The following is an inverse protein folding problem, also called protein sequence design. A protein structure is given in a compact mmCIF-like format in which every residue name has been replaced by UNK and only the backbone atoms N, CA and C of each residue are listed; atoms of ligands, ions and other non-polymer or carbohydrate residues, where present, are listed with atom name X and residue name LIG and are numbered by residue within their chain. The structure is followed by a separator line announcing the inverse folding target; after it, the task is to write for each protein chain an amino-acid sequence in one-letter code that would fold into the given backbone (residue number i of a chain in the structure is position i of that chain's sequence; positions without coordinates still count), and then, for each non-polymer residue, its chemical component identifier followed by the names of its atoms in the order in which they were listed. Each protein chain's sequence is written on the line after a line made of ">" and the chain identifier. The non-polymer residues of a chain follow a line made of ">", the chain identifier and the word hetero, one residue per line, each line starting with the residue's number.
data_IF_903413085676
#
_entry.id   IF_903413085676
#
_cell.length_a   1.000
_cell.length_b   1.000
_cell.length_c   1.000
_cell.angle_alpha   90.00
_cell.angle_beta   90.00
_cell.angle_gamma   90.00
#
_symmetry.space_group_name_H-M   'P 1'
#
loop_
_entity.id
_entity.type
_entity.pdbx_description
1 polymer ?
#
# COMPACT_ATOMS: atom_id res chain seq x y z
N UNK A 1 17.16 5.44 -7.63
CA UNK A 1 17.11 7.13 -7.45
C UNK A 1 17.80 7.97 -7.82
N UNK A 2 17.71 8.69 -9.21
CA UNK A 2 18.18 9.84 -9.42
C UNK A 2 16.90 10.92 -9.29
N UNK A 3 17.15 11.57 -8.86
CA UNK A 3 16.20 12.94 -8.52
C UNK A 3 17.43 14.15 -9.27
N UNK A 4 17.30 13.94 -10.46
CA UNK A 4 18.28 14.85 -11.52
C UNK A 4 17.70 16.19 -11.22
N UNK A 5 18.10 17.15 -10.72
CA UNK A 5 18.06 18.40 -10.46
C UNK A 5 18.45 18.87 -11.64
N UNK A 6 17.15 18.96 -13.00
CA UNK A 6 17.70 19.22 -14.44
C UNK A 6 17.43 20.74 -14.09
N UNK A 7 18.67 21.30 -13.98
CA UNK A 7 19.44 22.54 -13.92
C UNK A 7 19.19 22.71 -15.64
N UNK A 8 17.96 23.73 -15.77
CA UNK A 8 18.73 24.99 -17.06
C UNK A 8 19.46 24.15 -18.48
N UNK A 9 19.08 23.32 -18.82
CA UNK A 9 20.04 23.17 -20.18
C UNK A 9 19.11 24.11 -21.47
N UNK A 10 20.20 25.59 -21.54
CA UNK A 10 19.92 27.00 -21.73
C UNK A 10 20.83 26.46 -23.25
N UNK A 11 20.23 26.29 -24.04
CA UNK A 11 20.84 25.92 -25.85
C UNK A 11 20.86 27.23 -26.24
N UNK A 12 21.81 27.81 -25.90
CA UNK A 12 22.27 29.39 -26.18
C UNK A 12 22.56 29.98 -27.67
N UNK A 13 23.32 28.43 -28.30
CA UNK A 13 24.05 28.82 -29.33
C UNK A 13 23.66 26.86 -29.91
N UNK A 14 22.40 26.75 -30.01
CA UNK A 14 22.03 25.53 -31.39
C UNK A 14 21.10 25.25 -31.08
N UNK A 15 20.11 24.25 -31.95
CA UNK A 15 19.27 23.58 -32.28
C UNK A 15 19.19 22.61 -31.08
N UNK A 16 18.09 22.29 -30.28
CA UNK A 16 17.98 20.79 -30.21
C UNK A 16 16.98 20.01 -31.05
N UNK A 17 17.84 18.93 -31.65
CA UNK A 17 16.85 17.99 -32.37
C UNK A 17 17.02 17.01 -32.19
N UNK A 18 15.85 16.30 -32.09
CA UNK A 18 15.48 14.60 -32.14
C UNK A 18 15.61 13.86 -30.66
N UNK A 19 15.25 15.20 -29.81
CA UNK A 19 15.98 14.52 -28.34
C UNK A 19 14.16 13.94 -27.39
N UNK A 20 14.55 12.87 -26.59
CA UNK A 20 13.54 12.25 -26.08
C UNK A 20 13.11 12.40 -24.47
N UNK A 21 12.56 12.61 -23.82
CA UNK A 21 12.60 12.64 -22.07
C UNK A 21 10.87 12.32 -21.50
N UNK A 22 11.14 11.11 -20.75
CA UNK A 22 10.11 10.49 -20.79
C UNK A 22 9.97 10.30 -18.84
N UNK A 23 11.01 11.01 -18.03
CA UNK A 23 11.23 11.10 -16.83
C UNK A 23 10.35 12.22 -16.53
N UNK A 24 10.26 12.15 -14.95
CA UNK A 24 9.94 13.38 -14.34
C UNK A 24 10.69 14.18 -14.29
N UNK A 25 10.27 15.59 -14.66
CA UNK A 25 11.31 16.75 -14.16
C UNK A 25 10.46 17.62 -13.09
N UNK A 26 11.28 18.37 -11.87
CA UNK A 26 10.83 18.52 -10.85
C UNK A 26 11.71 19.90 -10.71
N UNK A 27 11.09 21.30 -9.97
CA UNK A 27 11.84 21.77 -9.71
C UNK A 27 10.87 23.30 -8.83
N UNK A 28 11.37 22.60 -7.78
CA UNK A 28 10.92 23.26 -6.30
C UNK A 28 10.74 25.21 -6.23
N UNK A 29 11.14 25.40 -7.08
CA UNK A 29 10.71 26.71 -7.26
C UNK A 29 10.96 27.59 -8.13
N UNK A 30 11.85 27.05 -9.27
CA UNK A 30 12.70 27.41 -10.38
C UNK A 30 11.25 27.92 -11.63
N UNK A 31 11.57 28.37 -12.42
CA UNK A 31 10.58 29.06 -13.39
C UNK A 31 11.44 28.41 -14.80
N UNK A 32 10.63 28.72 -15.96
CA UNK A 32 11.05 28.22 -17.12
C UNK A 32 11.44 26.49 -17.24
N UNK A 33 10.87 25.58 -16.97
CA UNK A 33 10.81 24.07 -16.60
C UNK A 33 9.98 23.33 -17.76
N UNK A 34 10.55 22.59 -18.83
CA UNK A 34 9.98 21.99 -19.83
C UNK A 34 11.02 20.32 -19.82
N UNK A 35 9.96 20.07 -20.51
CA UNK A 35 11.00 18.69 -20.49
C UNK A 35 11.49 18.06 -21.44
N UNK A 36 12.05 19.01 -22.46
CA UNK A 36 12.74 19.03 -23.15
C UNK A 36 14.29 20.20 -22.96
N UNK A 37 13.31 21.68 -23.07
CA UNK A 37 14.43 22.42 -22.50
C UNK A 37 13.66 23.24 -21.55
N UNK A 38 14.33 23.93 -20.55
CA UNK A 38 13.89 24.88 -19.43
C UNK A 38 13.86 26.09 -20.09
N UNK A 39 14.54 26.55 -21.16
CA UNK A 39 14.78 28.07 -22.16
C UNK A 39 15.60 27.72 -23.45
N UNK A 40 15.25 27.92 -24.52
CA UNK A 40 15.70 27.69 -25.65
C UNK A 40 15.61 28.98 -26.58
N UNK A 41 16.77 29.51 -26.76
CA UNK A 41 17.06 30.96 -27.54
C UNK A 41 17.06 30.33 -29.34
N UNK A 42 17.49 28.95 -29.67
CA UNK A 42 17.14 28.70 -30.62
C UNK A 42 16.30 27.42 -31.00
N UNK A 43 15.86 27.07 -32.18
CA UNK A 43 14.83 25.65 -32.39
C UNK A 43 15.69 24.79 -31.98
N UNK A 44 14.27 24.08 -31.50
CA UNK A 44 13.33 22.82 -30.94
C UNK A 44 13.08 22.07 -31.98
N UNK A 45 12.87 20.87 -32.22
CA UNK A 45 12.63 19.93 -33.30
C UNK A 45 12.48 18.80 -33.30
N UNK A 46 11.93 18.12 -34.01
CA UNK A 46 11.63 16.84 -33.37
C UNK A 46 11.68 16.33 -32.13
N UNK A 47 11.33 16.71 -31.45
CA UNK A 47 11.28 16.16 -29.53
C UNK A 47 10.39 15.77 -29.36
N UNK A 48 10.17 14.59 -27.87
CA UNK A 48 9.33 13.84 -27.99
C UNK A 48 9.58 14.29 -26.20
N UNK A 49 8.48 14.51 -25.22
CA UNK A 49 7.77 14.37 -23.80
C UNK A 49 7.12 14.05 -23.19
N UNK A 50 7.64 13.01 -22.64
CA UNK A 50 6.40 12.41 -21.56
C UNK A 50 6.36 12.52 -20.21
N UNK A 51 5.58 12.94 -19.41
CA UNK A 51 5.65 12.28 -17.99
C UNK A 51 5.21 13.64 -16.92
N UNK A 52 5.47 13.48 -15.76
CA UNK A 52 5.13 14.60 -14.76
C UNK A 52 5.93 15.82 -14.82
N UNK A 53 5.76 17.28 -14.95
CA UNK A 53 6.40 18.18 -14.94
C UNK A 53 5.82 19.38 -13.38
N UNK A 54 6.75 19.21 -13.25
CA UNK A 54 6.41 20.53 -11.76
C UNK A 54 7.30 21.43 -11.76
N UNK A 55 6.63 22.84 -11.50
CA UNK A 55 7.75 23.96 -11.56
C UNK A 55 6.84 24.85 -11.22
N UNK A 56 7.31 26.41 -11.02
CA UNK A 56 6.63 27.65 -10.88
C UNK A 56 5.90 28.41 -11.62
N UNK A 57 6.65 29.03 -12.66
CA UNK A 57 6.13 29.70 -13.85
C UNK A 57 6.81 29.28 -14.85
N UNK A 58 6.09 29.59 -15.83
CA UNK A 58 6.75 29.21 -17.53
C UNK A 58 7.39 27.77 -17.42
N UNK A 59 6.00 26.50 -17.36
CA UNK A 59 6.18 25.24 -17.67
C UNK A 59 5.23 24.80 -18.71
N UNK A 60 6.17 24.03 -19.90
CA UNK A 60 5.50 23.25 -20.71
C UNK A 60 6.32 21.74 -21.07
N UNK A 61 5.18 21.24 -21.83
CA UNK A 61 5.78 19.83 -22.29
C UNK A 61 6.96 19.74 -22.93
N UNK A 62 7.15 21.00 -23.68
CA UNK A 62 8.59 20.45 -24.46
C UNK A 62 9.61 21.70 -23.91
N UNK A 63 9.22 22.91 -24.06
CA UNK A 63 10.02 24.15 -23.59
C UNK A 63 9.57 24.78 -22.27
N UNK A 64 10.26 25.50 -21.40
CA UNK A 64 9.55 26.90 -20.44
C UNK A 64 9.16 27.61 -20.97
N UNK A 65 10.27 27.93 -21.72
CA UNK A 65 10.11 29.23 -22.83
C UNK A 65 10.96 28.55 -23.82
N UNK A 66 10.56 28.92 -25.55
CA UNK A 66 11.38 28.81 -26.61
C UNK A 66 10.95 29.55 -27.77
N UNK A 67 11.82 29.81 -28.17
CA UNK A 67 11.75 30.53 -29.80
C UNK A 67 11.00 30.44 -30.52
N UNK A 68 11.96 28.80 -31.54
CA UNK A 68 11.29 28.36 -32.72
C UNK A 68 11.21 26.72 -32.58
N UNK A 69 9.54 26.58 -31.83
CA UNK A 69 9.62 24.55 -31.72
C UNK A 69 8.24 24.12 -33.27
N UNK A 70 8.99 23.22 -33.80
CA UNK A 70 8.79 22.75 -34.39
C UNK A 70 8.58 20.83 -34.69
N UNK A 71 7.27 20.46 -34.97
CA UNK A 71 7.37 18.96 -35.40
C UNK A 71 7.54 18.46 -33.89
N UNK A 72 7.42 18.78 -32.77
CA UNK A 72 7.73 18.13 -31.89
C UNK A 72 6.39 17.58 -30.53
N UNK A 73 6.39 16.98 -29.98
CA UNK A 73 4.87 15.78 -29.30
C UNK A 73 5.22 16.21 -28.13
N UNK A 74 4.06 16.35 -27.28
CA UNK A 74 3.92 15.96 -25.79
C UNK A 74 2.76 15.54 -25.24
N UNK A 75 3.23 14.76 -24.44
CA UNK A 75 2.38 14.09 -23.43
C UNK A 75 2.16 14.16 -22.02
N UNK A 76 1.81 15.44 -21.08
CA UNK A 76 2.59 15.77 -19.80
C UNK A 76 1.52 16.42 -19.08
N UNK A 77 1.66 15.47 -17.56
CA UNK A 77 1.01 16.27 -16.59
C UNK A 77 2.13 17.10 -16.25
N UNK A 78 1.32 18.27 -16.17
CA UNK A 78 1.76 19.81 -15.69
C UNK A 78 1.27 20.39 -14.36
N UNK A 79 1.82 20.51 -13.28
CA UNK A 79 1.55 20.94 -11.93
C UNK A 79 2.66 21.90 -11.97
N UNK A 80 2.11 23.13 -12.03
CA UNK A 80 2.72 24.44 -11.63
C UNK A 80 1.77 25.55 -10.86
N UNK A 81 2.51 25.95 -9.89
CA UNK A 81 2.02 26.78 -8.93
C UNK A 81 1.59 28.61 -9.57
N UNK A 82 2.43 29.08 -10.47
CA UNK A 82 2.11 29.91 -10.86
C UNK A 82 1.22 30.71 -12.19
N UNK A 83 2.60 31.44 -12.90
CA UNK A 83 1.78 31.63 -14.03
C UNK A 83 2.63 30.72 -15.85
N UNK A 84 1.78 30.85 -16.91
CA UNK A 84 2.82 30.63 -18.30
C UNK A 84 2.61 29.31 -17.96
N UNK A 85 1.32 28.07 -18.44
CA UNK A 85 1.47 26.86 -18.33
C UNK A 85 0.87 26.53 -19.97
N UNK A 86 1.13 25.55 -20.78
CA UNK A 86 1.60 25.11 -22.08
C UNK A 86 1.72 23.69 -22.39
N UNK A 87 0.88 22.55 -23.18
CA UNK A 87 1.39 21.64 -23.03
C UNK A 87 2.77 21.22 -24.05
N UNK A 88 2.91 22.72 -25.25
CA UNK A 88 4.15 22.48 -25.63
C UNK A 88 5.23 23.30 -25.28
N UNK A 89 4.49 24.98 -24.93
CA UNK A 89 5.51 25.68 -24.07
C UNK A 89 5.01 26.70 -22.77
N UNK A 90 5.53 26.92 -21.76
CA UNK A 90 5.36 27.46 -20.83
C UNK A 90 4.83 29.24 -21.07
N UNK A 91 6.14 29.20 -22.63
CA UNK A 91 5.94 30.74 -23.27
C UNK A 91 6.87 31.01 -24.36
N UNK A 92 6.44 31.70 -25.26
CA UNK A 92 7.35 31.73 -26.78
C UNK A 92 7.54 32.97 -26.62
N UNK A 93 8.94 33.32 -27.01
CA UNK A 93 9.79 34.33 -27.34
C UNK A 93 8.74 35.50 -28.10
N UNK A 94 8.94 36.61 -28.56
CA UNK A 94 7.98 37.52 -29.13
C UNK A 94 8.52 37.42 -30.65
N UNK A 95 9.48 36.74 -31.12
CA UNK A 95 9.69 36.32 -32.61
C UNK A 95 9.56 35.15 -32.41
N UNK A 96 9.38 34.16 -32.23
CA UNK A 96 9.50 32.73 -31.83
C UNK A 96 8.30 31.83 -32.95
N UNK A 97 8.48 30.96 -33.20
CA UNK A 97 7.44 30.38 -34.30
C UNK A 97 7.46 28.72 -33.43
N UNK A 98 5.84 28.81 -34.16
CA UNK A 98 5.62 27.31 -33.59
C UNK A 98 4.77 26.51 -34.80
N UNK A 99 5.29 25.44 -35.36
CA UNK A 99 4.52 24.76 -36.37
C UNK A 99 4.28 23.35 -36.06
N UNK A 100 3.46 22.49 -36.84
CA UNK A 100 3.55 21.13 -36.80
C UNK A 100 3.77 20.50 -35.17
N UNK A 101 3.62 21.06 -33.94
CA UNK A 101 3.22 20.17 -32.73
C UNK A 101 1.88 20.18 -32.88
N UNK A 102 2.66 19.08 -31.73
CA UNK A 102 1.10 18.05 -31.39
C UNK A 102 1.17 17.67 -29.60
N UNK A 103 -0.07 18.08 -29.16
CA UNK A 103 -0.37 17.28 -27.94
C UNK A 103 -1.77 16.77 -27.26
N UNK A 104 -1.64 15.86 -26.20
CA UNK A 104 -2.95 15.54 -26.30
C UNK A 104 -3.33 16.39 -25.07
N UNK A 105 -4.50 16.15 -25.58
CA UNK A 105 -5.66 17.27 -24.91
C UNK A 105 -6.19 16.98 -24.08
N UNK A 106 -6.84 18.11 -22.99
CA UNK A 106 -7.48 17.74 -21.41
C UNK A 106 -6.25 18.17 -20.67
N UNK A 107 -5.30 19.16 -20.60
CA UNK A 107 -4.55 19.54 -19.55
C UNK A 107 -4.24 21.28 -19.98
N UNK A 108 -3.18 21.88 -20.37
CA UNK A 108 -3.20 22.91 -20.38
C UNK A 108 -3.59 23.16 -21.99
N UNK A 109 -3.86 24.52 -22.02
CA UNK A 109 -3.29 24.55 -23.93
C UNK A 109 -1.95 24.68 -24.20
N UNK A 110 -1.73 24.87 -25.71
CA UNK A 110 -0.52 24.56 -26.31
C UNK A 110 0.02 25.70 -25.96
N UNK A 111 0.24 26.77 -25.45
CA UNK A 111 1.27 27.59 -25.24
C UNK A 111 0.31 28.89 -24.34
N UNK A 112 0.90 28.88 -22.87
CA UNK A 112 0.13 30.23 -22.28
C UNK A 112 -1.24 30.08 -21.56
N UNK A 113 -1.85 28.80 -21.75
CA UNK A 113 -3.09 28.27 -21.39
C UNK A 113 -3.82 28.22 -22.93
N UNK A 114 -3.31 29.00 -23.70
CA UNK A 114 -4.21 29.52 -25.19
C UNK A 114 -3.90 28.00 -26.16
N UNK A 115 -4.59 27.76 -26.72
CA UNK A 115 -4.63 26.77 -28.23
C UNK A 115 -3.68 27.88 -28.95
N UNK A 116 -2.56 27.37 -29.56
CA UNK A 116 -1.96 27.65 -30.99
C UNK A 116 -2.65 26.53 -32.29
N UNK A 117 -3.88 27.10 -32.92
CA UNK A 117 -4.02 26.30 -34.12
C UNK A 117 -2.97 26.37 -35.47
N UNK A 118 -2.20 25.33 -35.49
CA UNK A 118 -1.58 24.91 -36.62
C UNK A 118 0.32 25.02 -36.16
N UNK A 119 -0.01 25.57 -34.90
CA UNK A 119 1.54 25.71 -34.24
C UNK A 119 1.16 24.47 -33.16
N UNK A 120 0.67 24.62 -32.27
CA UNK A 120 0.28 23.50 -31.14
C UNK A 120 -1.43 22.78 -31.64
N UNK A 121 -1.32 21.81 -31.86
CA UNK A 121 -2.41 21.29 -32.13
C UNK A 121 -3.03 20.24 -31.06
N UNK A 122 -4.02 20.39 -30.50
CA UNK A 122 -4.38 19.01 -29.81
C UNK A 122 -5.15 18.13 -30.22
N UNK A 123 -4.84 16.87 -29.32
CA UNK A 123 -5.17 15.77 -30.29
C UNK A 123 -5.97 14.77 -29.01
N UNK A 124 -6.63 14.28 -29.43
CA UNK A 124 -6.96 13.09 -28.81
C UNK A 124 -5.89 12.15 -28.53
N UNK A 125 -5.96 11.21 -27.53
CA UNK A 125 -4.21 10.04 -27.42
C UNK A 125 -4.86 9.62 -28.20
N UNK A 126 -5.80 8.96 -29.32
CA UNK A 126 -6.00 7.99 -30.15
C UNK A 126 -5.24 8.58 -31.20
N UNK A 127 -5.75 9.51 -31.67
CA UNK A 127 -5.48 10.16 -32.89
C UNK A 127 -3.43 10.93 -32.56
N UNK A 128 -3.46 11.11 -31.30
CA UNK A 128 -1.90 11.58 -30.93
C UNK A 128 -1.02 10.02 -31.08
N UNK A 129 -1.08 9.01 -30.88
CA UNK A 129 -0.71 7.93 -31.19
C UNK A 129 -0.84 7.18 -32.68
N UNK A 130 -1.83 7.68 -33.56
CA UNK A 130 -1.79 7.11 -34.89
C UNK A 130 -0.70 8.45 -35.93
N UNK A 131 0.23 9.11 -35.06
CA UNK A 131 0.94 9.81 -35.81
C UNK A 131 2.62 8.86 -35.45
N UNK A 132 3.17 9.36 -35.96
CA UNK A 132 5.26 8.66 -36.05
C UNK A 132 5.43 9.14 -34.64
N UNK A 133 4.92 8.55 -33.84
CA UNK A 133 5.56 8.71 -32.32
C UNK A 133 6.45 7.59 -31.53
N UNK A 134 7.18 8.03 -30.70
CA UNK A 134 8.04 6.50 -30.41
C UNK A 134 6.70 5.62 -29.13
N UNK A 135 7.49 4.62 -29.25
CA UNK A 135 6.58 3.46 -28.76
C UNK A 135 6.06 4.10 -26.85
N UNK A 136 7.23 4.63 -26.61
CA UNK A 136 6.88 5.11 -25.37
C UNK A 136 5.81 5.67 -24.63
N UNK A 137 5.24 6.25 -25.87
CA UNK A 137 3.92 7.21 -25.82
C UNK A 137 2.70 6.22 -25.69
N UNK A 138 2.82 5.30 -25.85
CA UNK A 138 1.58 4.20 -25.92
C UNK A 138 2.20 2.54 -25.58
N UNK A 139 3.73 2.55 -24.77
CA UNK A 139 3.44 1.64 -23.94
C UNK A 139 3.90 1.89 -22.47
N UNK A 140 3.04 1.45 -21.68
CA UNK A 140 3.25 1.65 -20.29
C UNK A 140 3.74 1.17 -19.43
N UNK A 141 4.39 0.90 -18.23
CA UNK A 141 5.37 -0.01 -17.46
C UNK A 141 4.45 -0.21 -16.07
N UNK A 142 4.10 -1.33 -15.29
CA UNK A 142 3.08 -1.76 -14.18
C UNK A 142 4.40 -2.34 -13.70
N UNK A 143 4.98 -1.56 -12.45
CA UNK A 143 6.24 -2.01 -11.93
C UNK A 143 5.87 -2.64 -10.26
N UNK A 144 5.22 -3.70 -9.48
CA UNK A 144 5.52 -4.00 -8.48
C UNK A 144 6.46 -3.97 -7.45
N UNK A 145 7.12 -3.28 -6.46
CA UNK A 145 8.29 -3.25 -5.72
C UNK A 145 7.74 -3.55 -4.36
N UNK A 146 8.92 -4.58 -3.33
CA UNK A 146 9.33 -4.21 -2.28
C UNK A 146 10.41 -4.17 -1.61
N UNK A 147 10.57 -3.01 -0.60
CA UNK A 147 11.82 -2.77 -0.18
C UNK A 147 12.91 -2.35 -0.77
N UNK A 148 12.23 -1.92 -2.62
CA UNK A 148 13.06 -1.26 -3.19
C UNK A 148 13.55 -2.31 -4.64
N UNK A 149 13.06 -3.98 -4.24
CA UNK A 149 13.32 -4.57 -5.43
C UNK A 149 12.08 -4.73 -5.91
N UNK A 150 12.35 -4.97 -7.60
CA UNK A 150 11.06 -5.46 -8.31
C UNK A 150 11.06 -7.00 -8.28
N UNK A 151 9.72 -7.03 -7.97
CA UNK A 151 8.37 -8.43 -7.64
C UNK A 151 8.10 -8.62 -8.98
N UNK A 152 7.63 -8.08 -9.58
CA UNK A 152 7.02 -8.48 -11.03
C UNK A 152 6.96 -6.67 -11.62
N UNK A 153 7.23 -6.95 -13.67
CA UNK A 153 6.79 -5.94 -14.06
C UNK A 153 6.14 -6.09 -15.22
N UNK A 154 4.97 -5.35 -15.78
CA UNK A 154 4.28 -5.59 -16.34
C UNK A 154 4.39 -4.84 -17.54
N UNK A 155 4.17 -5.01 -18.86
CA UNK A 155 4.06 -3.95 -20.01
C UNK A 155 2.99 -3.61 -20.57
N UNK A 156 1.83 -2.74 -20.36
CA UNK A 156 0.60 -2.25 -20.72
C UNK A 156 0.54 -1.36 -22.19
N UNK A 157 -0.40 -1.48 -22.87
CA UNK A 157 -0.59 -0.57 -23.63
C UNK A 157 -1.77 0.58 -23.09
N UNK A 158 -2.42 1.54 -23.69
CA UNK A 158 -2.85 2.50 -23.14
C UNK A 158 -4.36 1.99 -23.01
N UNK A 159 -5.18 1.81 -21.98
CA UNK A 159 -6.57 1.70 -21.68
C UNK A 159 -6.29 -0.25 -21.51
N UNK A 160 -5.38 -0.63 -21.16
CA UNK A 160 -5.34 -1.81 -20.78
C UNK A 160 -5.70 -2.09 -19.70
N UNK A 161 -5.89 -3.58 -19.31
CA UNK A 161 -6.09 -3.54 -17.36
C UNK A 161 -4.86 -4.76 -17.19
N UNK A 162 -4.87 -5.38 -16.07
CA UNK A 162 -4.42 -6.03 -15.26
C UNK A 162 -5.14 -7.03 -14.81
N UNK A 163 -5.24 -8.39 -14.77
CA UNK A 163 -6.50 -8.92 -14.43
C UNK A 163 -5.84 -9.59 -12.38
N UNK A 164 -7.07 -9.43 -11.64
CA UNK A 164 -5.95 -9.98 -10.18
C UNK A 164 -5.36 -11.21 -10.30
N UNK A 165 -5.30 -12.04 -11.35
CA UNK A 165 -4.62 -13.30 -11.15
C UNK A 165 -2.99 -12.55 -11.70
N UNK A 166 -2.84 -11.75 -12.11
CA UNK A 166 -1.47 -10.98 -12.87
C UNK A 166 -1.29 -10.04 -11.75
N UNK A 167 -1.55 -9.47 -10.77
CA UNK A 167 -1.28 -8.65 -9.44
C UNK A 167 -0.30 -10.01 -8.39
N UNK A 168 0.86 -10.06 -8.34
CA UNK A 168 2.14 -10.42 -7.63
C UNK A 168 1.15 -10.76 -5.92
N UNK A 169 1.53 -11.32 -5.52
CA UNK A 169 1.58 -11.37 -3.91
C UNK A 169 2.67 -10.60 -3.22
N UNK A 170 2.15 -9.94 -2.41
CA UNK A 170 3.27 -9.22 -1.80
C UNK A 170 4.35 -10.39 -1.07
N UNK A 171 5.68 -10.25 -0.82
CA UNK A 171 6.87 -11.22 -0.08
C UNK A 171 6.61 -10.96 0.87
N UNK A 172 6.88 -12.03 1.92
CA UNK A 172 6.86 -12.49 3.51
C UNK A 172 7.70 -11.50 3.74
N UNK A 173 7.35 -11.09 4.53
CA UNK A 173 8.70 -10.50 5.66
C UNK A 173 7.98 -10.66 7.16
N UNK A 174 8.97 -11.34 7.81
CA UNK A 174 8.67 -11.70 9.25
C UNK A 174 8.33 -10.98 10.64
N UNK A 175 7.05 -10.88 10.56
CA UNK A 175 6.39 -10.19 11.79
C UNK A 175 5.75 -9.12 10.86
N UNK A 176 5.85 -9.09 9.90
CA UNK A 176 4.83 -8.06 9.12
C UNK A 176 3.80 -9.26 8.05
N UNK A 177 2.79 -8.35 7.63
CA UNK A 177 2.01 -8.38 6.54
C UNK A 177 2.26 -7.42 5.49
N UNK A 178 1.99 -7.70 4.44
CA UNK A 178 2.27 -6.82 3.28
C UNK A 178 0.97 -6.42 2.38
N UNK A 179 1.13 -5.34 2.20
CA UNK A 179 -0.48 -4.83 1.03
C UNK A 179 0.49 -4.36 -0.58
N UNK A 180 0.04 -4.58 -1.07
CA UNK A 180 0.02 -3.12 -2.58
C UNK A 180 -0.76 -1.98 -2.38
N UNK A 181 -0.34 -0.70 -2.51
CA UNK A 181 -1.16 0.46 -2.70
C UNK A 181 -2.33 0.11 -3.16
N UNK A 182 -3.43 0.96 -2.80
CA UNK A 182 -4.67 0.95 -3.70
C UNK A 182 -4.51 1.62 -5.13
N UNK A 183 -4.65 1.01 -5.90
CA UNK A 183 -4.54 1.34 -7.84
C UNK A 183 -5.62 0.72 -8.30
N UNK A 184 -6.26 1.74 -9.60
CA UNK A 184 -7.16 0.96 -10.23
C UNK A 184 -6.41 0.42 -11.70
N UNK A 185 -6.42 -0.60 -11.47
CA UNK A 185 -5.69 -1.41 -12.53
C UNK A 185 -6.80 -1.91 -14.01
N UNK A 186 -8.05 -1.17 -14.05
CA UNK A 186 -9.13 -1.56 -14.99
C UNK A 186 -8.47 -0.49 -16.35
N UNK A 187 -7.89 0.90 -16.00
CA UNK A 187 -7.63 1.59 -17.49
C UNK A 187 -6.23 2.24 -17.20
N UNK A 188 -5.09 1.45 -17.29
CA UNK A 188 -3.79 1.93 -17.36
C UNK A 188 -3.39 2.99 -18.18
N UNK A 189 -2.81 4.09 -17.66
CA UNK A 189 -3.14 5.24 -18.63
C UNK A 189 -1.45 6.13 -18.65
N UNK A 190 -0.37 5.15 -17.71
CA UNK A 190 0.72 5.51 -17.67
C UNK A 190 1.39 4.73 -16.90
N UNK A 191 2.84 4.88 -16.55
CA UNK A 191 3.87 4.25 -16.12
C UNK A 191 3.12 4.47 -14.32
N UNK A 192 3.62 3.32 -13.35
CA UNK A 192 3.35 3.58 -12.05
C UNK A 192 3.97 2.26 -11.58
N UNK A 193 4.63 2.57 -10.26
CA UNK A 193 5.57 1.88 -9.48
C UNK A 193 4.63 1.66 -8.20
N UNK A 194 4.53 0.06 -7.87
CA UNK A 194 3.38 0.27 -6.33
C UNK A 194 4.45 -0.52 -6.01
N UNK A 195 5.25 0.34 -4.55
CA UNK A 195 5.93 -0.05 -3.47
C UNK A 195 4.69 -1.17 -2.22
N UNK A 196 5.25 -2.07 -2.38
CA UNK A 196 4.57 -2.56 -1.13
C UNK A 196 4.30 -2.30 0.28
N UNK A 197 3.06 -2.14 0.97
CA UNK A 197 3.43 -1.54 2.34
C UNK A 197 3.46 -2.59 3.46
N UNK A 198 4.44 -2.17 4.69
CA UNK A 198 3.88 -3.37 5.75
C UNK A 198 4.19 -3.36 6.80
N UNK A 199 2.88 -3.55 7.37
CA UNK A 199 2.79 -3.38 9.06
C UNK A 199 2.56 -4.67 9.73
N UNK A 200 3.15 -4.15 10.53
CA UNK A 200 3.30 -5.24 12.28
C UNK A 200 2.29 -6.00 12.71
N UNK A 201 2.28 -7.39 12.32
CA UNK A 201 1.07 -8.12 12.96
C UNK A 201 0.82 -7.69 14.57
N UNK A 202 -0.42 -8.14 14.70
CA UNK A 202 -0.71 -7.69 16.10
C UNK A 202 -0.61 -9.38 16.68
N UNK A 203 0.30 -9.25 17.79
CA UNK A 203 0.88 -10.55 18.60
C UNK A 203 -0.23 -11.36 19.51
N UNK A 204 -1.26 -10.77 19.76
CA UNK A 204 -2.47 -11.34 20.63
C UNK A 204 -3.64 -10.42 20.45
N UNK A 205 -4.49 -10.84 20.37
CA UNK A 205 -6.08 -10.37 20.66
C UNK A 205 -6.86 -11.25 21.38
N UNK A 206 -8.15 -10.84 22.52
CA UNK A 206 -8.44 -10.78 23.68
C UNK A 206 -9.59 -10.55 24.13
N UNK A 207 -10.91 -11.65 24.15
CA UNK A 207 -12.36 -11.81 24.43
C UNK A 207 -12.78 -10.08 25.35
N UNK A 208 -13.66 -10.13 24.86
CA UNK A 208 -14.22 -9.12 25.50
C UNK A 208 -15.10 -9.07 26.72
N UNK A 209 -15.14 -10.16 26.91
CA UNK A 209 -15.53 -10.84 28.00
C UNK A 209 -14.04 -11.03 29.48
N UNK A 210 -14.73 -10.32 30.39
CA UNK A 210 -13.44 -9.95 31.39
C UNK A 210 -13.84 -10.66 32.89
N UNK A 211 -13.12 -10.48 33.52
CA UNK A 211 -13.23 -11.64 34.99
C UNK A 211 -13.22 -9.92 35.85
N UNK A 212 -14.02 -10.37 37.13
CA UNK A 212 -13.83 -8.76 38.22
C UNK A 212 -12.67 -7.72 38.38
N UNK A 213 -11.68 -8.36 37.99
CA UNK A 213 -10.17 -7.63 37.84
C UNK A 213 -9.90 -7.09 36.17
N UNK A 214 -10.88 -7.12 35.52
CA UNK A 214 -10.43 -6.48 34.25
C UNK A 214 -9.74 -7.03 33.54
N UNK A 215 -8.85 -8.24 33.69
CA UNK A 215 -8.75 -9.13 32.59
C UNK A 215 -9.42 -9.97 31.83
N UNK A 216 -9.40 -9.93 30.49
CA UNK A 216 -9.71 -11.06 29.35
C UNK A 216 -9.62 -11.91 29.96
N UNK A 217 -11.22 -13.27 29.73
CA UNK A 217 -11.15 -14.31 29.64
C UNK A 217 -10.73 -15.65 28.88
N UNK A 218 -10.46 -15.15 27.58
CA UNK A 218 -9.58 -15.35 27.03
C UNK A 218 -8.94 -15.15 25.79
N UNK A 219 -8.33 -15.11 25.68
CA UNK A 219 -6.47 -14.42 24.71
C UNK A 219 -6.29 -15.44 23.51
N UNK A 220 -5.89 -14.99 21.74
CA UNK A 220 -5.37 -15.89 21.12
C UNK A 220 -3.47 -15.14 21.34
N UNK A 221 -2.92 -15.87 20.79
CA UNK A 221 -1.61 -15.85 20.55
C UNK A 221 -1.43 -16.21 19.17
N UNK A 222 -0.83 -15.08 18.54
CA UNK A 222 -0.20 -15.32 16.85
C UNK A 222 -0.14 -14.09 16.06
N UNK A 223 -0.62 -14.16 14.86
CA UNK A 223 -0.01 -12.95 13.88
C UNK A 223 -1.53 -12.70 13.54
N UNK A 224 -2.14 -11.69 13.81
CA UNK A 224 -3.80 -11.37 14.00
C UNK A 224 -3.23 -9.81 13.17
N UNK A 225 -4.18 -9.82 12.29
CA UNK A 225 -4.71 -8.13 11.55
C UNK A 225 -5.44 -7.51 12.75
N UNK A 226 -5.11 -6.05 12.12
CA UNK A 226 -5.38 -4.95 13.32
C UNK A 226 -7.00 -5.31 13.72
N UNK A 227 -7.77 -5.82 12.58
CA UNK A 227 -8.95 -5.82 13.03
C UNK A 227 -9.84 -7.24 13.42
N UNK A 228 -8.49 -8.33 13.50
CA UNK A 228 -9.23 -9.51 13.91
C UNK A 228 -9.81 -9.53 15.67
N UNK A 229 -10.71 -10.05 15.76
CA UNK A 229 -11.73 -10.65 16.82
C UNK A 229 -11.85 -11.54 17.43
N UNK A 230 -11.44 -11.69 18.58
CA UNK A 230 -11.74 -13.35 19.47
C UNK A 230 -13.26 -13.11 19.98
N UNK A 231 -14.24 -14.13 19.82
CA UNK A 231 -15.51 -14.11 19.93
C UNK A 231 -15.78 -15.19 20.89
N UNK A 232 -16.52 -14.84 22.07
CA UNK A 232 -16.35 -15.99 23.21
C UNK A 232 -17.95 -16.23 23.96
N UNK A 233 -18.12 -17.01 23.84
CA UNK A 233 -19.39 -17.47 24.70
C UNK A 233 -19.18 -18.46 25.63
N UNK A 234 -19.56 -18.05 26.74
CA UNK A 234 -19.14 -19.00 28.55
C UNK A 234 -20.77 -19.13 28.67
N UNK A 235 -20.48 -20.28 29.43
CA UNK A 235 -21.51 -21.27 29.83
C UNK A 235 -20.76 -22.23 31.29
N UNK A 236 -20.82 -21.71 32.18
CA UNK A 236 -20.14 -22.13 33.39
C UNK A 236 -18.95 -22.45 33.02
N UNK A 237 -18.10 -23.56 33.38
CA UNK A 237 -16.66 -23.51 32.74
C UNK A 237 -17.14 -24.01 31.35
N UNK A 238 -17.55 -24.07 30.81
CA UNK A 238 -17.30 -24.57 28.92
C UNK A 238 -16.90 -23.11 28.32
N UNK A 239 -16.31 -22.98 27.65
CA UNK A 239 -15.66 -21.85 27.04
C UNK A 239 -16.26 -22.28 25.22
N UNK A 240 -16.61 -21.62 24.07
CA UNK A 240 -17.13 -21.85 23.14
C UNK A 240 -16.63 -20.68 22.30
N UNK A 241 -15.47 -20.64 21.38
CA UNK A 241 -14.79 -19.66 20.55
C UNK A 241 -14.92 -19.74 19.14
N UNK A 242 -15.55 -18.52 18.95
CA UNK A 242 -14.43 -18.36 17.08
C UNK A 242 -13.87 -17.05 17.02
N UNK A 243 -13.12 -17.17 16.13
CA UNK A 243 -12.22 -15.40 15.36
C UNK A 243 -12.23 -15.11 14.29
N UNK A 244 -12.32 -14.06 13.99
CA UNK A 244 -12.19 -13.64 12.70
C UNK A 244 -10.79 -12.89 12.27
N UNK A 245 -10.31 -13.19 11.16
CA UNK A 245 -8.80 -13.04 11.05
C UNK A 245 -8.41 -12.80 9.56
N UNK A 246 -8.85 -11.51 9.00
CA UNK A 246 -9.02 -10.97 7.79
C UNK A 246 -8.99 -9.23 7.60
N UNK A 247 -8.16 -8.86 6.80
CA UNK A 247 -8.25 -7.67 6.30
C UNK A 247 -9.75 -7.19 5.80
N UNK A 248 -10.75 -8.17 5.40
CA UNK A 248 -12.13 -7.85 4.99
C UNK A 248 -13.21 -7.87 6.03
N UNK A 249 -13.94 -6.74 6.19
CA UNK A 249 -14.55 -7.22 7.37
C UNK A 249 -15.83 -7.88 7.14
N UNK A 250 -16.09 -8.77 5.67
CA UNK A 250 -16.86 -9.44 6.16
C UNK A 250 -16.55 -11.04 5.33
N UNK A 251 -15.31 -11.45 6.19
CA UNK A 251 -14.00 -12.54 5.78
C UNK A 251 -15.25 -13.51 6.95
N UNK A 252 -14.96 -14.61 6.34
CA UNK A 252 -15.35 -15.90 7.15
C UNK A 252 -14.85 -16.37 8.13
N UNK A 253 -15.27 -16.76 9.17
CA UNK A 253 -14.47 -16.94 10.51
C UNK A 253 -13.43 -17.97 10.39
N UNK A 254 -12.31 -17.63 11.28
CA UNK A 254 -11.12 -18.57 10.79
C UNK A 254 -11.04 -20.08 11.53
N UNK A 255 -10.64 -20.45 10.44
CA UNK A 255 -10.88 -22.10 10.77
C UNK A 255 -9.09 -22.63 10.73
N UNK A 256 -8.85 -23.17 11.70
CA UNK A 256 -7.34 -23.70 12.23
C UNK A 256 -7.02 -24.03 13.32
N UNK A 257 -5.56 -24.68 13.65
CA UNK A 257 -5.27 -24.73 14.90
C UNK A 257 -5.12 -23.23 15.38
N UNK A 258 -5.31 -22.72 16.87
CA UNK A 258 -4.59 -21.22 17.36
C UNK A 258 -4.38 -21.64 18.72
N UNK A 259 -3.50 -20.71 19.09
CA UNK A 259 -2.77 -20.87 20.86
C UNK A 259 -3.86 -20.20 21.25
N UNK A 260 -4.73 -20.48 22.51
CA UNK A 260 -5.13 -19.62 23.64
C UNK A 260 -4.56 -19.90 24.77
N UNK A 261 -4.74 -18.63 25.38
CA UNK A 261 -4.70 -18.48 27.00
C UNK A 261 -5.82 -18.47 27.35
N UNK A 262 -6.44 -18.96 28.57
CA UNK A 262 -7.46 -19.13 29.66
C UNK A 262 -7.66 -18.48 30.85
N UNK A 263 -7.54 -17.80 31.48
CA UNK A 263 -7.79 -17.32 32.94
C UNK A 263 -8.49 -18.23 33.50
N UNK A 264 -7.72 -18.62 34.45
CA UNK A 264 -7.85 -19.61 35.65
C UNK A 264 -7.71 -18.85 37.16
N UNK A 265 -8.25 -19.28 37.88
CA UNK A 265 -8.16 -18.43 39.24
C UNK A 265 -6.92 -19.37 40.20
N UNK A 266 -6.99 -20.19 40.46
CA UNK A 266 -6.00 -21.64 40.61
C UNK A 266 -5.19 -22.12 39.12
N UNK A 267 -4.59 -21.55 38.22
CA UNK A 267 -3.94 -21.57 37.30
C UNK A 267 -3.24 -23.13 37.95
N UNK A 268 -2.38 -23.25 39.01
CA UNK A 268 -1.95 -24.63 38.71
C UNK A 268 -2.40 -25.93 38.98
N UNK A 269 -4.03 -25.87 39.55
CA UNK A 269 -4.31 -26.96 40.01
C UNK A 269 -5.93 -26.91 38.31
N UNK A 270 -5.68 -26.18 37.59
CA UNK A 270 -6.55 -25.92 36.57
C UNK A 270 -6.07 -27.25 35.25
N UNK A 271 -7.08 -27.91 34.61
CA UNK A 271 -6.41 -28.62 33.42
C UNK A 271 -7.57 -28.23 32.14
N UNK A 272 -7.08 -28.12 30.88
CA UNK A 272 -7.78 -27.82 30.00
C UNK A 272 -8.26 -29.34 28.99
N UNK A 273 -9.62 -29.02 29.03
CA UNK A 273 -10.42 -30.31 28.08
C UNK A 273 -10.55 -29.56 27.31
N UNK A 274 -10.56 -30.19 25.92
CA UNK A 274 -10.74 -29.85 24.38
C UNK A 274 -11.96 -30.66 23.44
N UNK A 275 -13.24 -30.31 23.35
CA UNK A 275 -14.05 -30.96 22.40
C UNK A 275 -13.88 -31.43 21.37
N UNK A 276 -13.74 -33.05 21.37
CA UNK A 276 -13.10 -33.38 19.52
C UNK A 276 -14.48 -34.85 19.58
N UNK A 277 -15.11 -34.51 18.53
CA UNK A 277 -16.00 -35.63 18.22
C UNK A 277 -17.15 -35.55 18.79
N UNK A 278 -17.62 -34.35 19.95
CA UNK A 278 -18.14 -34.58 21.04
C UNK A 278 -18.25 -35.08 22.24
N UNK A 279 -16.84 -35.68 22.40
CA UNK A 279 -16.17 -35.46 24.18
C UNK A 279 -15.11 -34.67 24.02
N UNK A 280 -14.78 -34.41 25.51
CA UNK A 280 -13.80 -33.49 26.57
C UNK A 280 -12.55 -34.52 26.68
N UNK A 281 -11.48 -34.18 25.84
CA UNK A 281 -10.26 -34.72 26.15
C UNK A 281 -9.49 -34.03 26.74
N UNK A 282 -8.55 -34.45 27.58
CA UNK A 282 -7.65 -33.06 28.04
C UNK A 282 -6.67 -33.12 27.17
N UNK A 283 -5.97 -31.58 27.32
CA UNK A 283 -5.16 -30.75 26.58
C UNK A 283 -3.75 -30.78 26.96
N UNK A 284 -2.57 -31.10 26.24
CA UNK A 284 -1.16 -30.43 26.97
C UNK A 284 -1.26 -28.79 27.18
N UNK A 285 -1.28 -28.17 28.23
CA UNK A 285 -1.02 -26.95 28.85
C UNK A 285 0.15 -26.44 29.93
N UNK A 286 0.14 -25.14 29.70
CA UNK A 286 1.38 -24.20 30.12
C UNK A 286 0.54 -23.33 31.18
N UNK A 287 1.21 -23.44 32.56
CA UNK A 287 1.01 -21.55 33.20
C UNK A 287 1.70 -20.91 33.08
N UNK A 288 1.01 -20.11 32.48
CA UNK A 288 1.86 -18.36 32.24
C UNK A 288 1.05 -17.33 33.20
N UNK A 289 0.86 -17.52 34.46
CA UNK A 289 0.85 -16.12 35.00
C UNK A 289 -0.97 -17.30 35.98
N UNK A 290 -1.64 -16.25 35.40
CA UNK A 290 -3.31 -16.06 35.83
C UNK A 290 -4.23 -17.24 34.87
N UNK A 291 -3.19 -17.10 33.59
CA UNK A 291 -3.50 -17.92 32.87
C UNK A 291 -2.82 -19.64 32.10
N UNK A 292 -3.87 -20.60 31.60
CA UNK A 292 -3.23 -21.61 30.99
C UNK A 292 -3.44 -21.83 29.56
N UNK A 293 -2.31 -21.75 28.91
CA UNK A 293 -1.54 -21.36 27.28
C UNK A 293 -2.17 -23.22 27.02
N UNK A 294 -2.68 -23.10 26.22
CA UNK A 294 -3.11 -24.46 24.99
C UNK A 294 -3.26 -24.13 23.55
N UNK A 295 -3.13 -25.44 23.21
CA UNK A 295 -3.74 -24.64 21.36
C UNK A 295 -5.20 -26.01 21.23
N UNK A 296 -5.70 -25.52 20.17
CA UNK A 296 -6.79 -26.04 19.54
C UNK A 296 -7.10 -26.15 18.23
N UNK A 297 -8.41 -26.50 17.68
CA UNK A 297 -8.94 -26.09 16.50
C UNK A 297 -9.68 -25.12 16.92
N UNK A 298 -9.60 -24.00 16.12
CA UNK A 298 -10.58 -22.93 16.38
C UNK A 298 -11.51 -22.79 14.68
N UNK A 299 -13.30 -23.11 14.81
CA UNK A 299 -14.35 -22.67 15.74
C UNK A 299 -14.24 -23.71 16.50
N UNK A 300 -14.66 -23.62 18.17
CA UNK A 300 -14.25 -24.92 18.45
C UNK A 300 -14.63 -24.43 20.44
N UNK A 301 -14.79 -25.38 21.26
CA UNK A 301 -15.39 -25.49 22.83
C UNK A 301 -14.34 -25.91 23.57
N UNK A 302 -14.05 -25.80 24.57
CA UNK A 302 -13.19 -26.33 25.93
C UNK A 302 -13.56 -25.73 26.83
N UNK A 303 -13.32 -26.76 28.01
CA UNK A 303 -13.53 -26.09 29.53
C UNK A 303 -12.03 -26.38 30.45
N UNK A 304 -12.45 -25.81 31.71
CA UNK A 304 -11.48 -25.78 32.86
C UNK A 304 -12.24 -26.94 33.38
N UNK A 305 -11.08 -27.77 34.07
CA UNK A 305 -11.56 -28.48 35.00
C UNK A 305 -10.74 -28.32 36.34
N UNK A 306 -10.56 -28.95 37.52
CA UNK A 306 -9.68 -29.20 38.41
C UNK A 306 -9.09 -30.32 38.13
N UNK A 307 -7.69 -30.26 38.62
CA UNK A 307 -6.41 -31.57 38.43
C UNK A 307 -6.99 -32.47 39.32
N UNK A 308 -7.13 -33.50 38.71
CA UNK A 308 -7.43 -34.59 39.81
C UNK A 308 -6.55 -35.02 40.88
N UNK A 309 -6.53 -34.92 41.87
CA UNK A 309 -5.38 -35.04 43.11
C UNK A 309 -5.19 -33.88 43.67
N UNK A 310 -6.40 -32.51 43.73
CA UNK A 310 -5.96 -31.59 44.57
C UNK A 310 -6.66 -31.08 45.83
N UNK A 311 -6.62 -32.71 46.72
CA UNK A 311 -7.34 -32.64 47.82
C UNK A 311 -6.37 -31.70 48.30
N UNK A 312 -6.78 -30.32 49.10
CA UNK A 312 -6.27 -29.81 50.11
C UNK A 312 -6.78 -30.60 51.39
N UNK A 313 -5.52 -31.51 51.68
CA UNK A 313 -6.03 -32.28 53.04
C UNK A 313 -6.19 -30.88 54.43
N UNK A 314 -7.22 -30.71 54.63
CA UNK A 314 -7.84 -29.89 55.72
C UNK A 314 -7.39 -30.98 57.02
N UNK A 315 -6.19 -30.86 57.39
CA UNK A 315 -6.17 -31.44 58.82
C UNK A 315 -6.39 -30.50 60.32
N UNK A 316 -7.59 -31.32 59.91
CA UNK A 316 -7.99 -30.39 61.06
C UNK A 316 -6.86 -31.14 62.58
N UNK A 317 -6.02 -30.57 63.08
CA UNK A 317 -5.82 -30.85 64.14
C UNK A 317 -6.86 -30.50 65.54
N UNK A 318 -7.48 -32.32 65.83
CA UNK A 318 -8.35 -32.00 66.90
C UNK A 318 -7.34 -32.06 68.57
N UNK A 319 -6.59 -31.16 68.51
CA UNK A 319 -6.29 -30.80 69.93
C UNK A 319 -7.18 -31.63 71.23
N UNK A 320 -6.83 -32.26 71.09
CA UNK A 320 -7.87 -33.50 72.70
C UNK A 320 -7.25 -32.77 73.81
N UNK A 321 -7.50 -31.88 74.70
CA UNK A 321 -7.31 -31.85 75.81
C UNK A 321 -7.02 -32.43 76.97
N UNK A 322 -6.51 -33.12 77.41
CA UNK A 322 -6.20 -33.90 78.30
C UNK A 322 -6.06 -33.43 79.36
N UNK A 323 -6.66 -33.37 80.73
CA UNK A 323 -6.57 -32.60 81.97
C UNK A 323 -6.47 -33.89 82.44
N UNK A 324 -5.28 -33.94 83.32
CA UNK A 324 -4.80 -34.70 84.79
C UNK A 324 -4.71 -33.33 85.70
N UNK A 325 -5.75 -33.80 86.63
CA UNK A 325 -5.70 -33.77 88.05
C UNK A 325 -4.75 -34.37 88.84
N UNK A 326 -4.31 -34.04 89.28
CA UNK A 326 -3.55 -34.22 90.68
C UNK A 326 -3.29 -32.74 91.05
#
# INVERSE_FOLDING_TARGET
>A
SAASDVYKRQAEYGAVISCESYAPVESTGGSYVGGIAGSASYAIRSCYSMGRITGKNNIGGIAGEGCDIFYSYAYNDLDMSGEGQGSIAGKVSDDGTLYGNYYVEGGAGGVDGIGYQGGATPLSYQEFCSKDVPDAFSQFTITFQADGVEVASYKCGYGDYLSADQIPEVPEKDGYYGVWPDYDFSDITGNKVLEAEYEEWTASIASAEKNDNNKALVMAEGNFYPNAALHLQVEGNTYTVSMTNSMEEDAPDYTGEATLRVYCEDADNTVIEVAQDGEYTEVESTVIGSYRQFTMEVPGSFRTVEAEGSHTLLIVLCIVGGAVVI
#
